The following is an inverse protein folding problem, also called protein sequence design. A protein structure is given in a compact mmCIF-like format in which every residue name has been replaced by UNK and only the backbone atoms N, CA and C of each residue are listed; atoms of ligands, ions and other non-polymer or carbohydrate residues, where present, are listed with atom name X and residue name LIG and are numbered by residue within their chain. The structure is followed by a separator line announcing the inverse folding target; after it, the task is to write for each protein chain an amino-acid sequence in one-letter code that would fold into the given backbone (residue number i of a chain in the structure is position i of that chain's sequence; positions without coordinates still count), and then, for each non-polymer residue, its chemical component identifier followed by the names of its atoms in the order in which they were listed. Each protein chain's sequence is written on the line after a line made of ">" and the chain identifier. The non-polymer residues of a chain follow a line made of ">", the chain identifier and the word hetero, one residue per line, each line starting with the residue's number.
data_IF_869589547533
#
_entry.id   IF_869589547533
#
_cell.length_a   1.000
_cell.length_b   1.000
_cell.length_c   1.000
_cell.angle_alpha   90.00
_cell.angle_beta   90.00
_cell.angle_gamma   90.00
#
_symmetry.space_group_name_H-M   'P 1'
#
loop_
_entity.id
_entity.type
_entity.pdbx_description
1 polymer ?
#
# COMPACT_ATOMS: atom_id res chain seq x y z
N UNK A 1 -0.31 -1.06 -2.74
CA UNK A 1 -1.99 -1.50 -3.07
C UNK A 1 -2.34 0.03 -2.31
N UNK A 2 -2.81 -0.42 -1.13
CA UNK A 2 -3.40 1.03 -0.22
C UNK A 2 -2.94 2.39 -0.98
N UNK A 3 -1.39 2.65 -0.84
CA UNK A 3 -0.58 3.70 -0.90
C UNK A 3 -1.55 4.15 -2.30
N UNK A 4 -1.52 3.21 -3.28
CA UNK A 4 -1.41 3.56 -4.71
C UNK A 4 -2.38 4.02 -4.94
N UNK A 5 -3.56 3.88 -4.62
CA UNK A 5 -5.00 3.73 -4.91
C UNK A 5 -5.50 5.30 -3.89
N UNK A 6 -5.37 5.24 -2.30
CA UNK A 6 -5.28 6.47 -1.72
C UNK A 6 -4.34 7.89 -2.39
N UNK A 7 -3.29 7.30 -2.89
CA UNK A 7 -2.24 8.78 -3.73
C UNK A 7 -3.27 9.15 -4.54
N UNK A 8 -3.70 8.80 -5.13
CA UNK A 8 -4.59 8.91 -6.91
C UNK A 8 -5.31 9.89 -6.03
N UNK A 9 -6.44 9.51 -5.29
CA UNK A 9 -7.29 10.36 -5.03
C UNK A 9 -6.85 11.76 -4.23
N UNK A 10 -5.67 11.12 -3.04
CA UNK A 10 -5.35 12.88 -2.64
C UNK A 10 -4.64 13.98 -3.62
N UNK A 11 -4.24 13.04 -4.88
CA UNK A 11 -3.66 13.85 -5.85
C UNK A 11 -4.63 14.90 -6.97
N UNK A 12 -6.01 13.69 -6.60
CA UNK A 12 -6.94 14.02 -6.92
C UNK A 12 -8.01 15.66 -6.38
N UNK A 13 -8.09 15.58 -4.91
CA UNK A 13 -8.02 16.59 -4.10
C UNK A 13 -7.14 17.56 -4.19
N UNK A 14 -5.93 17.61 -3.90
CA UNK A 14 -4.94 18.35 -4.05
C UNK A 14 -3.33 17.92 -4.73
N UNK A 15 -3.47 18.49 -6.02
CA UNK A 15 -2.31 18.67 -6.85
C UNK A 15 -1.25 18.84 -6.70
N UNK A 16 -0.95 20.16 -5.85
CA UNK A 16 0.24 20.53 -5.22
C UNK A 16 0.78 19.79 -4.16
N UNK A 17 0.28 18.90 -3.11
CA UNK A 17 0.89 17.77 -1.95
C UNK A 17 1.79 17.58 -3.07
N UNK A 18 2.68 17.55 -1.57
CA UNK A 18 4.21 16.91 -1.45
C UNK A 18 4.23 15.27 -1.24
N UNK A 19 4.92 14.49 -2.43
CA UNK A 19 5.14 13.36 -1.85
C UNK A 19 5.61 13.10 -0.54
N UNK A 20 6.11 14.04 0.09
CA UNK A 20 6.36 13.78 1.96
C UNK A 20 4.86 13.83 2.65
N UNK A 21 3.99 14.64 2.09
CA UNK A 21 2.62 15.25 2.91
C UNK A 21 1.86 14.39 2.57
N UNK A 22 1.80 13.65 1.45
CA UNK A 22 1.16 12.07 1.10
C UNK A 22 1.31 10.78 1.75
N UNK A 23 2.51 10.89 2.39
CA UNK A 23 3.09 9.71 2.68
C UNK A 23 2.88 10.18 3.78
N UNK A 24 2.63 11.49 5.00
CA UNK A 24 2.05 11.51 6.44
C UNK A 24 0.85 11.25 6.84
N UNK A 25 0.28 11.70 5.55
CA UNK A 25 -1.38 12.05 5.58
C UNK A 25 -1.99 10.06 5.60
N UNK A 26 -1.66 9.51 4.74
CA UNK A 26 -1.46 8.63 4.20
C UNK A 26 -1.35 6.93 5.41
N UNK A 27 -0.13 7.28 6.07
CA UNK A 27 0.02 6.53 7.26
C UNK A 27 -0.63 7.23 8.36
N UNK A 28 -1.22 8.10 8.49
CA UNK A 28 -2.05 8.71 9.47
C UNK A 28 -3.57 7.98 9.14
N UNK A 29 -4.15 8.20 7.99
CA UNK A 29 -5.17 7.86 7.37
C UNK A 29 -5.16 6.14 7.67
N UNK A 30 -4.37 5.51 7.06
CA UNK A 30 -3.94 3.98 7.98
C UNK A 30 -4.20 3.39 8.85
N UNK A 31 -3.81 4.00 9.80
CA UNK A 31 -3.96 3.67 11.17
C UNK A 31 -5.45 3.88 11.97
N UNK A 32 -6.11 4.84 11.41
CA UNK A 32 -7.50 5.25 11.57
C UNK A 32 -8.62 4.87 10.44
N UNK A 33 -7.90 3.81 9.47
CA UNK A 33 -9.09 2.90 8.70
C UNK A 33 -9.45 1.91 9.93
N UNK A 34 -10.54 1.00 9.14
CA UNK A 34 -11.43 0.50 9.97
C UNK A 34 -10.62 -0.61 10.03
N UNK A 35 -10.86 -2.07 10.88
CA UNK A 35 -10.16 -3.09 10.97
C UNK A 35 -10.30 -3.77 9.57
N UNK A 36 -11.50 -4.08 9.32
CA UNK A 36 -12.16 -4.50 8.17
C UNK A 36 -11.20 -3.88 6.92
N UNK A 37 -10.88 -2.95 6.41
CA UNK A 37 -10.55 -2.37 5.49
C UNK A 37 -8.79 -2.81 5.43
N UNK A 38 -8.02 -2.75 6.65
CA UNK A 38 -6.86 -3.65 6.93
C UNK A 38 -6.56 -4.97 6.50
N UNK A 39 -7.80 -5.28 7.09
CA UNK A 39 -7.78 -6.98 7.05
C UNK A 39 -8.08 -6.94 5.62
N UNK A 40 -8.83 -6.26 4.55
CA UNK A 40 -9.29 -6.63 3.21
C UNK A 40 -7.55 -7.01 2.65
N UNK A 41 -6.73 -5.81 3.02
CA UNK A 41 -5.41 -5.18 1.84
C UNK A 41 -4.60 -5.73 2.54
N UNK A 42 -4.81 -6.67 3.64
CA UNK A 42 -4.03 -7.47 4.26
C UNK A 42 -4.14 -8.54 3.62
N UNK A 43 -5.26 -9.42 3.36
CA UNK A 43 -5.33 -10.44 2.68
C UNK A 43 -5.20 -10.38 1.04
N UNK A 44 -5.25 -9.57 0.53
CA UNK A 44 -4.96 -8.80 -0.66
C UNK A 44 -3.25 -9.09 -0.91
N UNK A 45 -2.30 -8.34 0.09
CA UNK A 45 -1.08 -8.36 0.55
C UNK A 45 -0.64 -10.23 0.48
N UNK A 46 -1.11 -10.85 0.78
CA UNK A 46 -0.97 -12.21 1.29
C UNK A 46 -1.27 -13.02 0.13
N UNK A 47 -1.83 -12.63 -0.65
CA UNK A 47 -2.69 -13.89 -2.00
C UNK A 47 -1.27 -13.27 -3.06
N UNK A 48 -1.18 -11.81 -3.05
CA UNK A 48 0.38 -10.69 -3.98
C UNK A 48 1.37 -11.67 -3.41
N UNK A 49 1.61 -11.82 -2.31
CA UNK A 49 2.74 -12.50 -1.56
C UNK A 49 3.09 -14.05 -2.28
N UNK A 50 2.01 -14.65 -1.91
CA UNK A 50 1.49 -16.15 -2.29
C UNK A 50 1.86 -16.56 -4.33
N UNK A 51 1.18 -15.62 -4.96
CA UNK A 51 1.50 -15.38 -6.53
C UNK A 51 2.45 -15.21 -6.77
N UNK A 52 3.48 -14.42 -5.75
CA UNK A 52 4.78 -14.14 -6.26
C UNK A 52 5.75 -15.06 -6.00
N UNK A 53 5.37 -15.68 -4.57
CA UNK A 53 6.00 -16.82 -4.40
C UNK A 53 5.97 -18.41 -5.63
N UNK A 54 4.71 -17.99 -6.02
CA UNK A 54 4.28 -19.41 -7.24
C UNK A 54 5.20 -19.33 -8.38
N UNK A 55 5.23 -17.29 -9.31
CA UNK A 55 5.88 -17.51 -10.31
C UNK A 55 7.27 -17.14 -9.92
N UNK A 56 7.69 -16.85 -9.22
CA UNK A 56 9.29 -16.85 -8.33
C UNK A 56 9.72 -17.37 -7.50
N UNK A 57 10.10 -18.87 -7.83
CA UNK A 57 9.87 -19.97 -6.65
C UNK A 57 11.61 -19.69 -5.95
N UNK A 58 12.30 -19.10 -6.60
CA UNK A 58 13.78 -18.96 -6.73
C UNK A 58 13.93 -16.84 -5.87
N UNK A 59 12.70 -16.72 -6.13
CA UNK A 59 13.34 -15.40 -5.53
C UNK A 59 13.52 -15.40 -4.34
N UNK A 60 14.50 -14.28 -4.01
CA UNK A 60 15.31 -13.95 -2.50
C UNK A 60 15.69 -12.19 -2.30
N UNK A 61 15.19 -11.88 -1.69
CA UNK A 61 15.27 -10.36 -1.12
C UNK A 61 16.71 -10.09 -0.91
N UNK A 62 17.41 -9.75 -1.38
CA UNK A 62 18.67 -9.51 -1.24
C UNK A 62 18.92 -7.93 -1.08
N UNK A 63 18.62 -7.48 -0.20
CA UNK A 63 19.02 -5.59 -0.12
C UNK A 63 20.83 -5.92 0.27
N UNK A 64 20.95 -4.76 -0.66
CA UNK A 64 21.91 -3.85 -0.75
C UNK A 64 22.53 -3.04 0.65
#
# INVERSE_FOLDING_TARGET
>A
LYRKDRQAHVKQMDPQIQNKGISQLLGKAWNAESHEVREKYRALAKAYKERHNKLHPHYRYNPR
#
